data_IF_666399364098
#
_entry.id   IF_666399364098
#
_cell.length_a   1.000
_cell.length_b   1.000
_cell.length_c   1.000
_cell.angle_alpha   90.00
_cell.angle_beta   90.00
_cell.angle_gamma   90.00
#
_symmetry.space_group_name_H-M   'P 1'
#
loop_
_entity.id
_entity.type
_entity.pdbx_description
1 polymer ?
#
# COMPACT_ATOMS: atom_id res chain seq x y z
N UNK A 1 7.58 -0.74 -25.91
CA UNK A 1 9.60 -0.12 -24.99
C UNK A 1 9.50 -0.02 -23.48
N UNK A 2 9.87 -1.10 -23.54
CA UNK A 2 10.65 -1.53 -22.11
C UNK A 2 11.65 -0.36 -21.76
N UNK A 3 11.43 0.42 -20.82
CA UNK A 3 12.58 1.49 -20.24
C UNK A 3 13.44 1.17 -19.51
N UNK A 4 12.99 0.31 -18.17
CA UNK A 4 14.45 -0.39 -17.34
C UNK A 4 13.95 -2.09 -16.66
N UNK A 5 14.75 -2.85 -16.35
CA UNK A 5 14.13 -4.08 -15.93
C UNK A 5 13.15 -4.82 -16.25
N UNK A 6 12.79 -4.37 -17.74
CA UNK A 6 12.10 -5.08 -18.71
C UNK A 6 10.48 -4.60 -18.32
N UNK A 7 10.47 -3.48 -17.14
CA UNK A 7 8.99 -3.14 -17.00
C UNK A 7 8.34 -2.48 -18.17
N UNK A 8 6.89 -2.28 -18.52
CA UNK A 8 6.40 -1.29 -19.06
C UNK A 8 6.75 0.40 -18.49
N UNK A 9 6.86 0.83 -19.46
CA UNK A 9 6.98 2.46 -19.30
C UNK A 9 6.19 2.99 -18.67
N UNK A 10 4.68 2.74 -18.76
CA UNK A 10 3.65 3.65 -18.18
C UNK A 10 3.71 3.18 -16.29
N UNK A 11 4.40 2.12 -16.32
CA UNK A 11 4.10 1.23 -14.58
C UNK A 11 5.89 2.36 -14.48
N UNK A 12 6.82 2.94 -14.89
CA UNK A 12 7.52 3.43 -14.47
C UNK A 12 7.32 4.96 -14.34
N UNK A 13 6.57 5.78 -15.18
CA UNK A 13 6.07 6.71 -15.23
C UNK A 13 5.07 6.95 -14.33
N UNK A 14 3.94 6.18 -13.89
CA UNK A 14 3.29 6.15 -12.79
C UNK A 14 3.62 6.06 -11.17
N UNK A 15 4.90 4.77 -10.84
CA UNK A 15 5.38 4.71 -9.91
C UNK A 15 6.07 6.17 -9.87
N UNK A 16 6.66 6.85 -10.30
CA UNK A 16 7.69 8.23 -10.86
C UNK A 16 6.54 8.93 -9.79
N UNK A 17 5.63 9.35 -10.93
CA UNK A 17 4.93 10.01 -10.20
C UNK A 17 4.16 9.96 -8.69
N UNK A 18 3.88 9.04 -8.39
CA UNK A 18 3.77 9.08 -6.97
C UNK A 18 4.78 9.26 -5.55
N UNK A 19 6.16 8.91 -6.60
CA UNK A 19 7.13 9.43 -5.53
C UNK A 19 7.28 10.88 -5.67
N UNK A 20 7.27 11.45 -6.68
CA UNK A 20 7.35 12.66 -6.69
C UNK A 20 6.08 13.61 -5.64
N UNK A 21 5.06 13.39 -5.87
CA UNK A 21 4.09 13.60 -5.08
C UNK A 21 4.12 13.42 -3.29
N UNK A 22 4.80 12.11 -3.56
CA UNK A 22 5.25 11.46 -2.01
C UNK A 22 6.13 12.61 -1.46
N UNK A 23 6.93 13.33 -2.23
CA UNK A 23 8.30 13.79 -1.64
C UNK A 23 7.59 15.55 -1.36
N UNK A 24 6.90 15.77 -3.05
CA UNK A 24 6.23 17.03 -2.12
C UNK A 24 5.52 17.23 -0.67
N UNK A 25 4.75 15.58 -0.51
CA UNK A 25 3.99 15.66 0.34
C UNK A 25 4.61 16.04 1.67
N UNK A 26 5.56 15.08 1.70
CA UNK A 26 6.94 15.50 2.75
C UNK A 26 7.32 16.77 3.29
N UNK A 27 7.77 17.43 2.09
CA UNK A 27 8.31 18.63 2.27
C UNK A 27 7.22 19.97 2.85
N UNK A 28 5.99 19.55 2.39
CA UNK A 28 4.53 20.08 2.77
C UNK A 28 4.54 19.71 4.32
N UNK A 29 4.48 19.23 4.77
CA UNK A 29 4.35 18.63 6.16
C UNK A 29 5.69 19.42 6.86
N UNK A 30 6.85 18.77 6.38
CA UNK A 30 7.87 19.44 7.01
C UNK A 30 8.02 20.95 7.31
N UNK A 31 7.87 21.99 6.50
CA UNK A 31 7.66 23.18 6.44
C UNK A 31 6.75 23.01 7.27
N UNK A 32 5.36 22.59 7.60
CA UNK A 32 4.15 23.20 8.11
C UNK A 32 4.53 22.85 9.43
N UNK A 33 5.60 21.66 10.05
CA UNK A 33 6.09 21.13 11.47
C UNK A 33 7.23 22.35 12.08
N UNK A 34 7.68 23.14 10.82
CA UNK A 34 8.76 23.92 10.91
C UNK A 34 8.11 25.14 11.68
N UNK A 35 6.73 25.37 10.74
CA UNK A 35 6.05 27.05 11.54
C UNK A 35 5.22 27.15 12.39
N UNK A 36 4.97 25.58 12.71
CA UNK A 36 4.15 25.72 13.90
C UNK A 36 4.65 24.48 14.33
N UNK A 37 5.05 24.87 15.63
CA UNK A 37 5.66 23.34 16.63
C UNK A 37 4.29 23.42 17.22
N UNK A 38 4.40 21.92 17.26
CA UNK A 38 2.74 21.44 18.10
C UNK A 38 2.47 19.73 17.75
N UNK A 39 1.28 19.42 18.53
CA UNK A 39 0.60 18.04 17.97
C UNK A 39 0.01 18.05 16.73
N UNK A 40 -0.20 19.25 16.91
CA UNK A 40 -1.10 19.45 15.23
C UNK A 40 -0.94 18.40 13.92
N UNK A 41 0.17 18.24 13.16
CA UNK A 41 0.80 17.58 12.03
C UNK A 41 1.47 16.57 12.75
N UNK A 42 1.65 16.07 14.16
CA UNK A 42 2.06 14.84 14.34
C UNK A 42 1.63 13.66 13.69
N UNK A 43 0.27 13.85 13.74
CA UNK A 43 -0.54 12.45 13.02
C UNK A 43 -0.30 12.44 11.48
N UNK A 44 -0.09 13.71 10.43
CA UNK A 44 0.24 13.77 9.46
C UNK A 44 1.35 13.35 8.73
N UNK A 45 2.28 13.83 9.77
CA UNK A 45 3.36 13.31 9.47
C UNK A 45 3.77 11.79 9.47
N UNK A 46 3.05 11.12 10.87
CA UNK A 46 3.11 9.75 10.97
C UNK A 46 2.38 9.40 9.27
N UNK A 47 1.27 9.38 8.81
CA UNK A 47 0.78 8.91 7.73
C UNK A 47 1.68 9.39 6.40
N UNK A 48 2.34 10.08 6.28
CA UNK A 48 3.09 10.24 5.45
C UNK A 48 4.37 9.17 5.29
N UNK A 49 4.63 9.41 6.37
CA UNK A 49 5.58 7.97 6.75
C UNK A 49 5.14 6.24 7.03
N UNK A 50 4.01 6.45 6.96
CA UNK A 50 3.53 4.98 7.07
C UNK A 50 3.32 4.99 5.03
N UNK A 51 3.29 6.11 4.53
CA UNK A 51 3.11 5.89 2.96
C UNK A 51 4.60 5.63 2.11
N UNK A 52 5.02 6.18 2.71
CA UNK A 52 6.33 5.97 2.61
C UNK A 52 6.81 3.94 2.49
N UNK A 53 6.59 3.70 3.71
CA UNK A 53 6.46 2.48 3.76
C UNK A 53 5.81 1.67 2.61
N UNK A 54 4.63 1.97 2.42
CA UNK A 54 3.79 1.51 1.49
C UNK A 54 4.15 1.04 0.16
N UNK A 55 4.64 2.59 -0.70
CA UNK A 55 5.34 2.55 -1.44
C UNK A 55 6.35 1.48 -1.33
N UNK A 56 7.65 1.50 -1.10
CA UNK A 56 8.65 0.48 -1.00
C UNK A 56 8.22 -0.25 -1.06
N UNK A 57 7.09 -0.67 -0.16
CA UNK A 57 7.04 -2.73 -0.74
C UNK A 57 6.16 -3.22 -1.71
N UNK A 58 5.40 -1.90 -2.33
CA UNK A 58 4.71 -1.94 -3.38
C UNK A 58 6.13 -2.10 -4.71
N UNK A 59 7.10 -1.16 -4.58
CA UNK A 59 7.93 -0.73 -5.62
C UNK A 59 9.06 -2.10 -5.69
N UNK A 60 9.54 -2.39 -4.65
CA UNK A 60 9.87 -4.10 -4.30
C UNK A 60 9.40 -5.27 -4.91
N UNK A 61 7.94 -5.29 -4.40
CA UNK A 61 7.31 -6.16 -5.43
C UNK A 61 7.15 -6.02 -6.97
N UNK A 62 7.17 -4.83 -7.54
CA UNK A 62 6.83 -4.82 -8.98
C UNK A 62 8.54 -4.86 -9.32
N UNK A 63 9.39 -4.62 -9.15
CA UNK A 63 10.84 -4.64 -9.30
C UNK A 63 11.69 -6.81 -9.27
N UNK A 64 11.14 -7.24 -8.40
CA UNK A 64 11.51 -8.74 -8.57
C UNK A 64 10.67 -9.19 -9.89
N UNK A 65 9.50 -9.54 -10.21
CA UNK A 65 8.47 -10.72 -10.88
C UNK A 65 7.66 -10.47 -10.73
N UNK A 66 6.41 -10.25 -11.39
CA UNK A 66 5.25 -10.47 -11.91
C UNK A 66 4.89 -11.87 -10.98
N UNK A 67 4.93 -12.89 -10.51
CA UNK A 67 4.29 -14.08 -9.53
C UNK A 67 5.05 -13.48 -8.12
N UNK A 68 5.69 -12.30 -7.47
CA UNK A 68 6.27 -11.85 -6.36
C UNK A 68 5.17 -11.12 -6.14
N UNK A 69 5.01 -10.34 -7.23
CA UNK A 69 3.94 -9.04 -7.53
C UNK A 69 2.42 -9.88 -6.91
N UNK A 70 2.07 -11.27 -7.17
CA UNK A 70 0.72 -11.35 -7.32
C UNK A 70 0.57 -12.28 -5.86
N UNK A 71 1.83 -13.19 -5.70
CA UNK A 71 1.84 -13.29 -4.25
C UNK A 71 1.96 -12.12 -2.91
N UNK A 72 2.87 -11.04 -3.16
CA UNK A 72 2.50 -10.03 -2.40
C UNK A 72 1.00 -9.31 -2.59
N UNK A 73 0.13 -9.09 -3.42
CA UNK A 73 -1.07 -8.79 -3.88
C UNK A 73 -1.85 -9.99 -3.44
N UNK A 74 -1.77 -10.95 -3.20
CA UNK A 74 -2.81 -12.30 -2.39
C UNK A 74 -2.57 -12.20 -0.91
N UNK A 75 -1.39 -12.13 -0.53
CA UNK A 75 -0.99 -11.86 1.22
C UNK A 75 -1.87 -10.50 1.62
N UNK A 76 -2.04 -9.11 1.16
CA UNK A 76 -2.26 -8.15 1.10
C UNK A 76 -3.98 -7.96 1.45
N UNK A 77 -4.64 -8.88 0.49
CA UNK A 77 -5.72 -9.18 0.54
C UNK A 77 -6.31 -10.25 1.08
N UNK A 78 -5.26 -11.14 1.53
CA UNK A 78 -5.74 -11.92 2.45
C UNK A 78 -5.62 -10.91 4.31
N UNK A 79 -4.62 -10.32 4.19
CA UNK A 79 -4.70 -9.63 5.77
C UNK A 79 -5.68 -8.51 5.90
N UNK A 80 -6.34 -7.83 4.46
CA UNK A 80 -6.98 -7.02 4.56
C UNK A 80 -8.61 -7.56 4.93
N UNK A 81 -8.69 -9.15 4.46
CA UNK A 81 -10.40 -9.94 4.29
C UNK A 81 -10.03 -10.31 6.01
N UNK A 82 -8.61 -10.75 6.47
CA UNK A 82 -8.76 -10.87 8.10
C UNK A 82 -9.21 -9.64 8.86
N UNK A 83 -8.83 -8.53 8.53
CA UNK A 83 -9.05 -7.45 9.25
C UNK A 83 -10.32 -7.55 9.16
N UNK A 84 -11.08 -7.15 8.01
CA UNK A 84 -12.28 -6.94 7.97
C UNK A 84 -13.40 -7.70 8.42
N UNK A 85 -12.94 -9.31 8.59
CA UNK A 85 -13.86 -10.38 9.07
C UNK A 85 -13.57 -9.78 10.59
N UNK A 86 -13.01 -9.85 11.48
CA UNK A 86 -12.54 -9.09 12.59
C UNK A 86 -13.61 -8.02 13.14
N UNK A 87 -14.08 -7.37 12.40
CA UNK A 87 -14.77 -6.18 12.41
C UNK A 87 -16.39 -6.57 12.13
N UNK A 88 -16.89 -7.49 11.44
CA UNK A 88 -18.40 -7.52 11.77
C UNK A 88 -18.31 -9.10 12.10
N UNK A 89 -19.83 -8.79 12.97
CA UNK A 89 -20.24 -9.93 13.53
C UNK A 89 -20.30 -11.32 12.87
N UNK A 90 -20.08 -12.08 13.21
CA UNK A 90 -19.77 -13.48 12.15
C UNK A 90 -20.76 -14.66 12.68
N UNK A 91 -21.43 -14.99 12.14
CA UNK A 91 -22.08 -16.33 12.17
C UNK A 91 -21.75 -17.31 11.96
N UNK A 92 -22.38 -18.39 12.67
CA UNK A 92 -22.09 -19.83 12.69
C UNK A 92 -22.03 -20.30 11.17
N UNK A 93 -23.66 -20.31 10.44
CA UNK A 93 -23.69 -20.64 9.36
C UNK A 93 -23.25 -19.73 8.07
N UNK A 94 -21.78 -18.76 8.20
CA UNK A 94 -21.60 -18.08 6.86
C UNK A 94 -20.13 -18.97 6.89
N UNK A 95 -19.74 -19.84 7.49
CA UNK A 95 -18.39 -19.98 7.70
C UNK A 95 -17.30 -21.21 6.66
N UNK A 96 -18.99 -21.62 5.60
CA UNK A 96 -18.05 -22.42 4.26
C UNK A 96 -18.12 -20.99 3.40
N UNK A 97 -19.00 -19.97 3.56
CA UNK A 97 -19.11 -18.44 2.32
C UNK A 97 -17.85 -17.67 2.72
N UNK A 98 -17.06 -17.97 4.20
CA UNK A 98 -15.99 -17.18 4.54
C UNK A 98 -15.01 -18.58 3.89
N UNK A 99 -15.13 -19.75 3.75
CA UNK A 99 -13.65 -20.49 3.56
C UNK A 99 -13.74 -19.99 1.61
N UNK A 100 -14.59 -20.25 1.16
CA UNK A 100 -14.89 -19.64 -0.17
C UNK A 100 -14.10 -18.31 -0.62
N UNK A 101 -14.41 -17.24 0.13
CA UNK A 101 -13.88 -15.83 0.31
C UNK A 101 -12.28 -15.74 0.50
N UNK A 102 -11.95 -16.70 1.34
CA UNK A 102 -10.20 -16.98 1.48
C UNK A 102 -9.56 -17.80 0.23
N UNK A 103 -10.10 -18.55 0.04
CA UNK A 103 -9.90 -19.30 -1.15
C UNK A 103 -10.03 -18.91 -2.60
N UNK A 104 -10.53 -17.71 -2.97
CA UNK A 104 -10.72 -17.03 -4.31
C UNK A 104 -9.41 -15.82 -4.20
N UNK A 105 -8.45 -16.11 -3.24
CA UNK A 105 -7.19 -15.01 -3.60
C UNK A 105 -6.53 -15.95 -4.01
N UNK A 106 -5.64 -15.21 -4.90
CA UNK A 106 -4.97 -15.54 -6.31
C UNK A 106 -3.53 -15.90 -5.35
#
# INVERSE_FOLDING_TARGET
MSLIFGLPANVVYATAGIYALLVFATIVVWVLRLRTPGERYRELAARVDSWWWMIGAFTLAILFNQTVAIVFLGFIAYLALKEYLSLVPTRRIDRAVLLFAYLAIP
#
